data_IF_434915160787
#
_entry.id   IF_434915160787
#
_cell.length_a   1.000
_cell.length_b   1.000
_cell.length_c   1.000
_cell.angle_alpha   90.00
_cell.angle_beta   90.00
_cell.angle_gamma   90.00
#
_symmetry.space_group_name_H-M   'P 1'
#
loop_
_entity.id
_entity.type
_entity.pdbx_description
1 polymer ?
#
# COMPACT_ATOMS: atom_id res chain seq x y z
N UNK A 1 18.15 -13.55 16.52
CA UNK A 1 16.57 -13.44 16.42
C UNK A 1 15.88 -13.86 15.33
N UNK A 2 15.14 -15.10 15.24
CA UNK A 2 14.29 -14.96 14.44
C UNK A 2 13.09 -13.88 14.04
N UNK A 3 12.84 -13.97 12.64
CA UNK A 3 11.28 -13.59 12.39
C UNK A 3 10.32 -13.98 13.12
N UNK A 4 10.34 -15.06 12.95
CA UNK A 4 8.84 -16.24 13.87
C UNK A 4 9.11 -15.80 15.38
N UNK A 5 10.02 -15.65 16.21
CA UNK A 5 10.08 -15.62 17.33
C UNK A 5 9.87 -13.88 17.72
N UNK A 6 10.21 -12.90 16.58
CA UNK A 6 9.42 -11.74 16.91
C UNK A 6 8.12 -11.46 16.92
N UNK A 7 7.43 -11.96 16.12
CA UNK A 7 6.17 -12.26 15.45
C UNK A 7 5.18 -12.90 16.76
N UNK A 8 5.70 -13.79 17.37
CA UNK A 8 5.15 -14.64 18.91
C UNK A 8 5.00 -14.01 19.88
N UNK A 9 6.28 -13.07 20.03
CA UNK A 9 6.20 -11.88 21.28
C UNK A 9 6.01 -10.66 21.23
N UNK A 10 5.61 -9.81 20.17
CA UNK A 10 5.29 -8.74 20.08
C UNK A 10 4.72 -8.62 18.90
N UNK A 11 4.03 -9.82 18.10
CA UNK A 11 3.10 -9.67 17.01
C UNK A 11 3.84 -8.39 15.67
N UNK A 12 3.12 -8.61 14.73
CA UNK A 12 3.57 -7.96 13.36
C UNK A 12 4.30 -6.90 13.09
N UNK A 13 2.80 -6.17 13.80
CA UNK A 13 2.76 -4.75 13.93
C UNK A 13 4.61 -4.20 14.63
N UNK A 14 4.76 -5.16 15.14
CA UNK A 14 6.27 -4.15 16.16
C UNK A 14 7.34 -4.64 14.80
N UNK A 15 6.81 -5.96 14.08
CA UNK A 15 7.78 -6.13 12.67
C UNK A 15 7.71 -4.93 12.01
N UNK A 16 6.82 -4.75 11.69
CA UNK A 16 6.44 -3.52 10.87
C UNK A 16 7.08 -2.27 10.97
N UNK A 17 7.11 -1.68 12.48
CA UNK A 17 7.31 -0.94 13.47
C UNK A 17 8.93 -0.71 12.83
N UNK A 18 9.93 -1.55 13.19
CA UNK A 18 11.00 -2.30 13.20
C UNK A 18 11.08 -2.03 10.93
N UNK A 19 10.68 -2.38 10.53
CA UNK A 19 11.08 -2.28 8.85
C UNK A 19 10.50 -0.52 8.13
N UNK A 20 10.06 -0.15 8.84
CA UNK A 20 9.91 1.12 8.39
C UNK A 20 10.79 2.22 9.08
N UNK A 21 10.91 1.99 10.59
CA UNK A 21 12.37 2.55 11.14
C UNK A 21 13.96 2.54 10.34
N UNK A 22 14.09 1.55 9.71
CA UNK A 22 15.21 1.62 8.84
C UNK A 22 14.94 2.39 7.59
N UNK A 23 14.02 2.44 7.05
CA UNK A 23 13.19 3.20 5.80
C UNK A 23 13.34 4.73 6.21
N UNK A 24 12.95 5.27 7.55
CA UNK A 24 13.23 6.43 7.81
C UNK A 24 15.11 6.84 7.95
N UNK A 25 14.93 8.16 7.21
CA UNK A 25 16.47 9.06 7.60
C UNK A 25 16.92 9.21 9.10
N UNK A 26 17.94 8.68 9.33
CA UNK A 26 18.14 9.10 10.87
C UNK A 26 18.61 10.14 11.16
N UNK A 27 18.00 11.04 11.64
CA UNK A 27 17.70 12.20 12.43
C UNK A 27 17.02 12.48 13.59
N UNK A 28 16.32 13.51 14.28
CA UNK A 28 15.82 14.09 15.56
C UNK A 28 14.10 13.73 14.97
N UNK A 29 13.80 13.64 13.99
CA UNK A 29 12.66 13.42 13.39
C UNK A 29 12.06 12.43 13.80
N UNK A 30 13.13 11.45 13.32
CA UNK A 30 12.81 9.92 13.49
C UNK A 30 11.68 9.45 13.99
N UNK A 31 11.82 9.98 15.56
CA UNK A 31 10.99 9.01 16.53
C UNK A 31 9.66 9.97 16.57
N UNK A 32 9.59 11.13 15.87
CA UNK A 32 8.24 11.65 16.25
C UNK A 32 7.42 11.31 15.01
N UNK A 33 8.47 10.93 13.47
CA UNK A 33 7.94 10.36 12.34
C UNK A 33 7.13 8.54 12.87
N UNK A 34 7.84 7.69 13.91
CA UNK A 34 7.56 6.71 14.27
C UNK A 34 6.20 6.72 14.78
N UNK A 35 6.50 7.90 16.37
CA UNK A 35 5.04 7.49 17.17
C UNK A 35 3.58 8.15 15.95
N UNK A 36 3.50 8.44 15.07
CA UNK A 36 2.39 8.65 14.07
C UNK A 36 2.07 7.99 13.09
N UNK A 37 3.39 6.50 13.12
CA UNK A 37 2.61 5.00 12.45
C UNK A 37 1.67 4.58 13.75
N UNK A 38 0.33 4.27 14.01
CA UNK A 38 -0.71 3.71 14.20
C UNK A 38 -0.62 2.03 13.61
N UNK A 39 -0.24 0.67 14.17
CA UNK A 39 -0.04 -0.24 13.59
C UNK A 39 -0.97 -1.24 14.45
N UNK A 40 -1.69 -2.21 13.93
CA UNK A 40 -2.64 -3.35 14.95
C UNK A 40 -2.57 -4.33 14.06
N UNK A 41 -2.54 -5.76 15.04
CA UNK A 41 -2.85 -6.96 14.49
C UNK A 41 -3.76 -7.00 13.91
N UNK A 42 -5.04 -6.55 14.15
CA UNK A 42 -6.40 -6.76 13.56
C UNK A 42 -7.42 -5.98 12.59
N UNK A 43 -8.36 -5.99 12.19
CA UNK A 43 -9.19 -5.04 11.68
C UNK A 43 -9.81 -3.41 12.73
N UNK A 44 -9.71 -4.22 14.05
CA UNK A 44 -10.22 -2.92 14.98
C UNK A 44 -9.17 -2.34 15.30
N UNK A 45 -9.65 -0.88 15.15
CA UNK A 45 -8.74 0.29 15.59
C UNK A 45 -9.86 1.16 16.42
N UNK A 46 -9.08 1.82 16.92
CA UNK A 46 -9.86 3.57 17.41
C UNK A 46 -9.94 4.66 16.72
N UNK A 47 -9.02 4.30 15.72
CA UNK A 47 -8.21 5.87 14.87
C UNK A 47 -9.88 5.40 13.33
N UNK A 48 -10.85 4.56 13.64
CA UNK A 48 -11.87 4.38 12.93
C UNK A 48 -12.53 5.89 12.17
N UNK A 49 -12.57 6.87 12.80
CA UNK A 49 -13.64 7.94 12.83
C UNK A 49 -11.96 9.17 11.99
N UNK A 50 -10.60 9.14 12.69
CA UNK A 50 -10.15 9.69 11.89
C UNK A 50 -9.52 9.71 10.55
N UNK A 51 -10.10 8.87 9.79
CA UNK A 51 -9.62 8.55 8.84
C UNK A 51 -10.57 9.09 7.46
N UNK A 52 -9.43 9.95 6.97
CA UNK A 52 -10.08 11.20 5.95
C UNK A 52 -10.90 9.86 4.65
N UNK A 53 -11.55 10.29 4.60
CA UNK A 53 -12.96 9.62 3.92
C UNK A 53 -13.27 10.99 2.50
N UNK A 54 -12.24 10.40 1.24
CA UNK A 54 -12.69 11.10 0.00
C UNK A 54 -14.04 10.75 -0.47
N UNK A 55 -15.20 11.57 -0.71
CA UNK A 55 -16.15 10.66 -1.32
C UNK A 55 -15.95 10.89 -2.71
N UNK A 56 -14.40 10.18 -3.30
CA UNK A 56 -14.39 10.24 -4.74
C UNK A 56 -14.35 11.75 -5.44
N UNK A 57 -14.13 12.83 -4.56
CA UNK A 57 -13.84 13.71 -5.23
C UNK A 57 -12.48 14.10 -6.03
N UNK A 58 -11.50 13.53 -5.76
CA UNK A 58 -10.92 13.19 -6.65
C UNK A 58 -10.16 11.39 -7.33
N UNK A 59 -11.48 11.74 -8.38
CA UNK A 59 -11.45 10.71 -9.45
C UNK A 59 -10.15 10.64 -10.28
N UNK A 60 -8.92 10.08 -9.60
CA UNK A 60 -7.86 10.31 -10.54
C UNK A 60 -8.70 9.14 -12.05
N UNK A 61 -9.15 8.21 -11.90
CA UNK A 61 -9.53 7.78 -13.59
C UNK A 61 -10.39 8.77 -14.09
N UNK A 62 -11.02 9.83 -13.35
CA UNK A 62 -11.85 11.04 -14.51
C UNK A 62 -10.76 11.63 -15.25
N UNK A 63 -9.58 12.11 -14.83
CA UNK A 63 -8.25 12.52 -15.50
C UNK A 63 -8.24 12.64 -16.88
N UNK A 64 -8.23 13.05 -17.79
CA UNK A 64 -8.25 12.47 -19.30
C UNK A 64 -6.90 12.05 -19.81
N UNK A 65 -5.53 11.97 -18.96
CA UNK A 65 -4.37 11.30 -19.19
C UNK A 65 -4.75 9.89 -18.73
N UNK A 66 -5.30 9.86 -17.36
CA UNK A 66 -5.14 9.03 -17.16
C UNK A 66 -6.43 7.61 -17.59
N UNK A 67 -7.42 7.90 -18.27
CA UNK A 67 -7.91 7.29 -18.78
C UNK A 67 -7.60 6.85 -20.14
N UNK A 68 -7.19 7.39 -21.11
CA UNK A 68 -6.33 7.28 -21.87
C UNK A 68 -5.32 6.06 -21.53
N UNK A 69 -4.63 6.30 -21.09
CA UNK A 69 -3.33 4.97 -20.44
C UNK A 69 -3.72 3.91 -19.73
N UNK A 70 -5.12 4.07 -19.30
CA UNK A 70 -5.78 2.89 -18.84
C UNK A 70 -6.74 2.06 -20.26
N UNK A 71 -6.97 2.83 -20.87
CA UNK A 71 -7.79 2.08 -22.22
C UNK A 71 -6.45 1.58 -23.26
N UNK A 72 -5.08 2.69 -23.28
CA UNK A 72 -4.28 2.10 -24.33
C UNK A 72 -3.82 0.76 -23.53
N UNK A 73 -4.00 0.58 -22.34
CA UNK A 73 -3.10 -1.08 -21.57
C UNK A 73 -4.10 -1.78 -21.64
N UNK A 74 -5.59 -1.46 -21.67
CA UNK A 74 -6.43 -2.60 -21.68
C UNK A 74 -6.40 -3.23 -23.08
N UNK A 75 -6.52 -2.07 -24.60
CA UNK A 75 -6.22 -2.93 -25.78
C UNK A 75 -4.77 -3.57 -26.10
N UNK A 76 -3.82 -3.26 -25.57
CA UNK A 76 -2.35 -4.16 -25.33
C UNK A 76 -2.73 -5.32 -24.67
N UNK A 77 -3.20 -5.47 -23.46
CA UNK A 77 -3.72 -6.60 -23.00
C UNK A 77 -4.70 -7.05 -24.31
N UNK A 78 -5.28 -7.39 -24.51
CA UNK A 78 -6.75 -7.80 -25.56
C UNK A 78 -5.72 -7.98 -26.79
N UNK A 79 -4.82 -7.31 -27.20
CA UNK A 79 -3.85 -8.11 -28.04
C UNK A 79 -2.87 -9.24 -28.14
N UNK A 80 -2.54 -9.01 -26.93
CA UNK A 80 -1.75 -10.03 -26.32
C UNK A 80 -1.99 -11.55 -26.60
N UNK A 81 -3.59 -11.47 -25.80
CA UNK A 81 -4.61 -12.62 -26.08
C UNK A 81 -5.43 -12.89 -27.30
N UNK A 82 -5.25 -12.16 -28.00
CA UNK A 82 -5.22 -12.47 -29.25
C UNK A 82 -4.46 -13.35 -30.16
N UNK A 83 -3.19 -12.81 -30.13
CA UNK A 83 -2.30 -13.63 -30.75
C UNK A 83 -1.64 -14.78 -29.76
N UNK A 84 -1.75 -15.07 -28.94
CA UNK A 84 -1.70 -16.22 -28.47
C UNK A 84 -2.83 -16.83 -28.93
N UNK A 85 -3.57 -16.99 -29.35
CA UNK A 85 -4.68 -17.63 -29.70
C UNK A 85 -5.11 -18.32 -31.34
N UNK A 86 -4.19 -17.69 -32.24
CA UNK A 86 -4.00 -17.81 -33.77
C UNK A 86 -2.73 -18.96 -34.07
N UNK A 87 -1.75 -19.06 -32.47
CA UNK A 87 -0.31 -19.97 -33.05
C UNK A 87 -1.15 -21.74 -32.90
N UNK A 88 -1.54 -22.05 -33.97
CA UNK A 88 -2.12 -24.25 -33.58
C UNK A 88 -2.25 -23.75 -34.47
#
# INVERSE_FOLDING_TARGET
>A
MTLERLQEKWGGAEVLRRAVRGMLPKNKLRDGRMARLKAFEGLAHPYAQNLLKSNGEGKIREIPAVTKTLESAAVAGVEVKQEEATSS
#
